data_IF_910335853780
#
_entry.id   IF_910335853780
#
_cell.length_a   1.000
_cell.length_b   1.000
_cell.length_c   1.000
_cell.angle_alpha   90.00
_cell.angle_beta   90.00
_cell.angle_gamma   90.00
#
_symmetry.space_group_name_H-M   'P 1'
#
loop_
_entity.id
_entity.type
_entity.pdbx_description
1 polymer ?
#
# COMPACT_ATOMS: atom_id res chain seq x y z
N UNK A 1 20.66 66.58 -30.16
CA UNK A 1 19.55 66.74 -29.90
C UNK A 1 18.42 65.38 -28.68
N UNK A 2 18.22 66.09 -27.62
CA UNK A 2 17.10 66.28 -26.80
C UNK A 2 15.75 65.19 -27.02
N UNK A 3 14.72 65.38 -26.38
CA UNK A 3 14.82 65.32 -24.79
C UNK A 3 13.39 64.02 -24.51
N UNK A 4 13.60 63.77 -23.52
CA UNK A 4 12.10 63.52 -22.95
C UNK A 4 10.64 63.55 -23.23
N UNK A 5 9.59 62.62 -22.71
CA UNK A 5 8.73 62.59 -21.42
C UNK A 5 8.18 61.24 -21.20
N UNK A 6 8.45 60.74 -19.50
CA UNK A 6 7.97 61.27 -18.42
C UNK A 6 6.09 61.25 -18.30
N UNK A 7 5.95 60.62 -17.57
CA UNK A 7 4.64 60.71 -16.26
C UNK A 7 4.13 59.34 -15.97
N UNK A 8 4.26 59.28 -14.42
CA UNK A 8 3.65 59.81 -13.13
C UNK A 8 2.16 58.99 -12.98
N UNK A 9 2.00 58.74 -11.95
CA UNK A 9 1.39 58.96 -10.33
C UNK A 9 1.50 58.02 -9.43
N UNK A 10 2.38 58.03 -8.47
CA UNK A 10 1.77 58.93 -7.16
C UNK A 10 0.81 57.91 -6.28
N UNK A 11 0.70 57.53 -4.56
CA UNK A 11 1.71 58.39 -3.99
C UNK A 11 1.27 57.73 -2.47
N UNK A 12 1.61 58.00 -1.52
CA UNK A 12 1.40 58.00 0.01
C UNK A 12 0.59 56.62 0.80
N UNK A 13 0.70 56.76 1.78
CA UNK A 13 1.93 57.56 3.13
C UNK A 13 2.47 56.52 4.42
N UNK A 14 3.41 56.54 4.64
CA UNK A 14 3.37 57.55 6.65
C UNK A 14 3.27 55.57 7.26
N UNK A 15 4.30 55.59 8.48
CA UNK A 15 4.67 56.27 9.19
C UNK A 15 6.25 55.50 9.77
N UNK A 16 7.35 56.34 10.37
CA UNK A 16 7.99 55.97 11.29
C UNK A 16 8.02 56.24 12.02
N UNK A 17 8.24 55.63 12.99
CA UNK A 17 8.09 56.28 14.37
C UNK A 17 9.82 55.79 15.32
N UNK A 18 10.35 56.40 15.51
CA UNK A 18 11.83 56.19 15.57
C UNK A 18 11.59 56.42 17.48
N UNK A 19 12.27 55.55 18.13
CA UNK A 19 12.56 55.29 19.76
C UNK A 19 13.81 55.02 20.19
N UNK A 20 14.74 55.77 20.14
CA UNK A 20 16.05 56.38 20.96
C UNK A 20 16.14 56.11 22.44
N UNK A 21 16.45 55.11 23.33
CA UNK A 21 16.92 55.06 24.27
C UNK A 21 17.67 53.95 25.01
N UNK A 22 18.53 53.79 25.05
CA UNK A 22 20.00 53.73 25.78
C UNK A 22 20.05 53.11 26.93
N UNK A 23 21.12 52.47 26.82
CA UNK A 23 22.14 51.82 27.57
C UNK A 23 22.84 50.35 27.83
N UNK A 24 24.27 50.50 27.76
CA UNK A 24 25.17 49.77 28.18
C UNK A 24 25.27 48.56 27.42
N UNK A 25 26.71 47.85 27.53
CA UNK A 25 27.05 47.04 27.96
C UNK A 25 27.53 45.53 26.48
N UNK A 26 28.50 45.35 26.29
CA UNK A 26 29.42 44.07 25.61
C UNK A 26 28.34 42.77 26.07
N UNK A 27 28.02 42.34 24.33
CA UNK A 27 27.65 40.63 24.52
C UNK A 27 28.13 40.40 22.51
N UNK A 28 28.36 39.09 22.74
CA UNK A 28 29.26 37.95 22.00
C UNK A 28 28.46 38.30 20.11
N UNK A 29 29.02 37.11 19.51
CA UNK A 29 29.14 37.29 18.55
C UNK A 29 28.02 36.42 18.27
N UNK A 30 27.56 36.35 16.58
CA UNK A 30 26.12 36.32 16.51
C UNK A 30 26.16 34.64 16.29
N UNK A 31 24.99 34.19 17.18
CA UNK A 31 24.96 32.73 17.44
C UNK A 31 24.46 31.91 16.02
N UNK A 32 25.29 31.01 14.96
CA UNK A 32 24.82 30.40 14.14
C UNK A 32 23.50 29.58 14.65
N UNK A 33 22.47 30.29 13.59
CA UNK A 33 21.42 29.31 13.95
C UNK A 33 20.93 28.19 12.91
N UNK A 34 21.19 27.29 14.19
CA UNK A 34 21.07 25.60 13.03
C UNK A 34 19.83 25.47 13.25
N UNK A 35 18.86 26.47 12.66
CA UNK A 35 17.55 25.75 12.30
C UNK A 35 17.47 25.26 11.06
N UNK A 36 17.31 23.58 11.30
CA UNK A 36 18.00 22.77 10.06
C UNK A 36 16.73 23.03 8.93
N UNK A 37 16.26 23.07 7.79
CA UNK A 37 15.12 23.40 6.80
C UNK A 37 15.03 21.56 6.57
N UNK A 38 13.92 21.29 7.96
CA UNK A 38 13.61 19.40 7.83
C UNK A 38 13.03 19.55 6.46
N UNK A 39 14.08 18.36 5.64
CA UNK A 39 13.45 18.25 3.78
C UNK A 39 12.64 17.26 4.43
N UNK A 40 10.90 17.99 3.69
CA UNK A 40 9.83 17.19 3.71
C UNK A 40 10.58 15.88 2.56
N UNK A 41 10.82 14.91 2.91
CA UNK A 41 11.17 13.81 2.57
C UNK A 41 9.88 13.23 2.37
N UNK A 42 8.93 13.45 1.82
CA UNK A 42 7.87 12.13 1.73
C UNK A 42 8.45 10.73 0.65
N UNK A 43 8.71 10.56 1.26
CA UNK A 43 9.24 8.63 0.91
C UNK A 43 7.90 8.02 1.49
N UNK A 44 7.10 7.85 0.59
CA UNK A 44 6.54 6.99 0.36
C UNK A 44 6.98 5.32 0.84
N UNK A 45 7.58 5.12 1.67
CA UNK A 45 8.80 4.00 1.52
C UNK A 45 7.96 2.50 1.73
N UNK A 46 8.09 2.26 0.15
CA UNK A 46 7.40 0.53 -0.09
C UNK A 46 8.68 -0.36 -0.24
N UNK A 47 8.66 -1.44 1.05
CA UNK A 47 8.94 -2.48 1.21
C UNK A 47 8.05 -3.79 0.79
N UNK A 48 9.05 -4.59 0.54
CA UNK A 48 8.36 -5.93 0.04
C UNK A 48 9.40 -7.09 0.75
N UNK A 49 8.78 -8.18 1.33
CA UNK A 49 9.50 -8.78 2.42
C UNK A 49 8.90 -10.69 1.50
N UNK A 50 9.77 -11.70 1.36
CA UNK A 50 9.43 -12.24 0.64
C UNK A 50 9.43 -13.84 1.97
N UNK A 51 8.40 -14.61 2.02
CA UNK A 51 8.49 -15.46 2.91
C UNK A 51 7.88 -16.87 2.51
N UNK A 52 7.80 -18.14 3.03
CA UNK A 52 7.16 -19.22 3.02
C UNK A 52 6.41 -19.70 3.75
N UNK A 53 5.13 -20.22 3.71
CA UNK A 53 4.32 -20.82 4.23
C UNK A 53 3.61 -22.01 4.11
N UNK A 54 2.97 -23.15 4.65
CA UNK A 54 2.19 -24.04 4.45
C UNK A 54 0.46 -23.78 5.31
N UNK A 55 -0.02 -24.03 4.82
CA UNK A 55 -1.43 -24.45 5.45
C UNK A 55 -1.39 -25.58 6.44
N UNK A 56 -2.45 -25.96 7.03
CA UNK A 56 -2.67 -27.09 7.63
C UNK A 56 -2.77 -28.45 7.01
N UNK A 57 -2.62 -28.31 5.73
CA UNK A 57 -3.32 -29.40 4.83
C UNK A 57 -2.62 -29.93 3.96
N UNK A 58 -1.66 -29.11 2.87
CA UNK A 58 -1.00 -29.94 2.06
C UNK A 58 0.16 -28.82 1.03
N UNK A 59 -0.12 -27.87 1.14
CA UNK A 59 0.60 -27.09 0.27
C UNK A 59 1.91 -25.77 0.49
N UNK A 60 2.89 -26.15 0.72
CA UNK A 60 3.80 -24.92 0.85
C UNK A 60 3.46 -23.80 -0.38
N UNK A 61 3.58 -22.88 0.48
CA UNK A 61 3.25 -21.54 -0.53
C UNK A 61 3.84 -20.25 -0.57
N UNK A 62 4.50 -19.68 -1.28
CA UNK A 62 5.53 -18.89 -1.38
C UNK A 62 4.45 -17.00 -0.81
N UNK A 63 5.33 -16.42 -0.54
CA UNK A 63 4.27 -14.97 -0.37
C UNK A 63 5.50 -14.07 -0.11
N UNK A 64 4.46 -13.01 -0.95
CA UNK A 64 5.28 -11.93 -1.08
C UNK A 64 4.34 -10.35 -0.23
N UNK A 65 5.01 -10.01 0.54
CA UNK A 65 4.25 -9.15 1.74
C UNK A 65 4.77 -7.60 1.61
N UNK A 66 4.14 -6.55 1.29
CA UNK A 66 4.15 -5.56 0.62
C UNK A 66 3.98 -4.42 1.51
N UNK A 67 4.64 -3.55 2.03
CA UNK A 67 4.74 -2.59 3.53
C UNK A 67 4.24 -1.41 2.59
N UNK A 68 3.78 -0.30 3.16
CA UNK A 68 3.82 1.35 2.81
C UNK A 68 3.66 1.93 3.85
N UNK A 69 5.15 2.91 4.24
CA UNK A 69 5.42 3.56 5.26
C UNK A 69 5.37 2.41 6.27
N UNK A 70 6.18 1.75 6.57
CA UNK A 70 5.90 0.11 7.36
C UNK A 70 4.78 -0.52 7.92
N UNK A 71 3.91 0.00 7.29
CA UNK A 71 2.22 -0.79 7.40
C UNK A 71 2.25 -1.72 6.28
N UNK A 72 1.72 -2.73 6.45
CA UNK A 72 1.17 -4.10 5.78
C UNK A 72 0.25 -3.46 4.73
N UNK A 73 0.33 -3.11 3.68
CA UNK A 73 -0.91 -3.22 2.76
C UNK A 73 -1.45 -4.01 1.59
N UNK A 74 -0.42 -5.38 1.46
CA UNK A 74 -1.04 -6.35 0.69
C UNK A 74 -0.16 -7.79 1.04
N UNK A 75 -0.98 -9.09 0.55
CA UNK A 75 -0.35 -10.09 0.65
C UNK A 75 -0.58 -10.89 -0.66
N UNK A 76 0.43 -11.12 -1.53
CA UNK A 76 0.50 -11.49 -3.14
C UNK A 76 0.49 -13.64 -2.35
N UNK A 77 0.36 -14.33 -2.52
CA UNK A 77 0.34 -15.95 -2.16
C UNK A 77 0.30 -16.37 -3.74
N UNK A 78 1.57 -17.09 -4.04
CA UNK A 78 1.35 -18.44 -5.38
C UNK A 78 1.67 -19.62 -4.49
N UNK A 79 0.57 -20.21 -4.92
CA UNK A 79 0.89 -21.84 -4.41
C UNK A 79 0.93 -22.64 -5.53
N UNK A 80 1.54 -23.82 -5.35
CA UNK A 80 1.27 -25.20 -6.44
C UNK A 80 1.16 -25.89 -5.86
N UNK A 81 -0.49 -26.30 -6.73
CA UNK A 81 -1.25 -27.49 -6.13
C UNK A 81 -0.75 -28.85 -6.57
N UNK A 82 -1.19 -29.64 -5.81
CA UNK A 82 -0.90 -31.53 -5.96
C UNK A 82 -0.92 -31.61 -7.87
N UNK A 83 -1.57 -31.10 -8.49
CA UNK A 83 -1.66 -31.14 -10.25
C UNK A 83 -0.49 -30.38 -10.60
N UNK A 84 0.17 -30.21 -10.09
CA UNK A 84 0.92 -29.00 -10.83
C UNK A 84 0.45 -27.75 -11.14
N UNK A 85 -0.93 -27.53 -10.88
CA UNK A 85 -1.66 -26.25 -11.29
C UNK A 85 -1.14 -25.37 -10.43
N UNK A 86 -1.19 -23.51 -10.70
CA UNK A 86 -0.82 -22.63 -9.48
C UNK A 86 -2.56 -22.07 -9.43
N UNK A 87 -2.48 -21.57 -8.27
CA UNK A 87 -3.16 -20.68 -7.54
C UNK A 87 -2.52 -19.25 -6.87
N UNK A 88 -2.79 -18.38 -7.45
CA UNK A 88 -2.87 -17.29 -7.24
C UNK A 88 -3.47 -16.47 -6.45
N UNK A 89 -3.38 -15.91 -5.12
CA UNK A 89 -4.15 -14.67 -4.12
C UNK A 89 -3.51 -13.84 -3.66
N UNK A 90 -4.23 -12.49 -3.49
CA UNK A 90 -4.03 -11.43 -3.16
C UNK A 90 -5.00 -10.77 -2.21
N UNK A 91 -4.31 -10.54 -0.73
CA UNK A 91 -5.11 -9.61 0.11
C UNK A 91 -4.68 -8.26 0.39
N UNK A 92 -5.41 -7.25 0.54
CA UNK A 92 -5.38 -6.07 0.55
C UNK A 92 -6.01 -5.70 1.69
N UNK A 93 -5.14 -4.69 2.33
CA UNK A 93 -5.98 -4.24 3.62
C UNK A 93 -5.59 -2.75 3.87
N UNK A 94 -6.33 -2.26 4.69
CA UNK A 94 -7.15 -1.27 5.20
C UNK A 94 -5.44 -0.43 5.92
N UNK A 95 -5.79 0.93 6.38
CA UNK A 95 -4.47 1.31 7.48
C UNK A 95 -4.55 0.91 8.55
N UNK A 96 -5.84 -0.04 8.84
CA UNK A 96 -5.82 -0.77 10.68
C UNK A 96 -6.02 -1.99 10.29
N UNK A 97 -5.62 -2.23 9.06
CA UNK A 97 -5.11 -4.09 8.89
C UNK A 97 -6.45 -4.86 8.80
N UNK A 98 -7.18 -3.86 8.08
CA UNK A 98 -8.51 -4.84 7.64
C UNK A 98 -8.64 -5.08 6.46
N UNK A 99 -8.93 -6.39 5.98
CA UNK A 99 -9.15 -6.48 4.64
C UNK A 99 -10.02 -5.72 4.03
N UNK A 100 -9.48 -5.00 2.65
CA UNK A 100 -10.59 -4.39 1.83
C UNK A 100 -10.57 -5.14 0.35
N UNK A 101 -10.15 -5.87 0.02
CA UNK A 101 -10.12 -6.85 -1.33
C UNK A 101 -9.36 -8.21 -1.06
N UNK A 102 -9.74 -9.23 -1.72
CA UNK A 102 -9.14 -10.39 -1.85
C UNK A 102 -9.50 -11.01 -3.10
N UNK A 103 -8.59 -11.69 -4.04
CA UNK A 103 -8.29 -11.97 -5.27
C UNK A 103 -7.87 -13.54 -5.28
N UNK A 104 -8.22 -13.75 -6.05
CA UNK A 104 -7.58 -14.86 -6.59
C UNK A 104 -8.02 -15.33 -8.01
N UNK A 105 -6.99 -16.16 -8.45
CA UNK A 105 -6.98 -16.52 -9.60
C UNK A 105 -6.30 -17.65 -9.83
N UNK A 106 -7.35 -18.80 -10.26
CA UNK A 106 -6.40 -20.03 -10.14
C UNK A 106 -7.27 -20.93 -11.50
N UNK A 107 -6.16 -22.11 -11.94
CA UNK A 107 -6.25 -23.01 -12.70
C UNK A 107 -7.13 -24.44 -12.59
N UNK A 108 -8.29 -24.80 -12.87
CA UNK A 108 -9.00 -25.62 -12.44
C UNK A 108 -9.08 -27.10 -13.75
N UNK A 109 -8.92 -27.59 -13.18
CA UNK A 109 -8.92 -29.16 -13.88
C UNK A 109 -10.35 -29.64 -14.18
N UNK A 110 -11.46 -29.28 -15.20
CA UNK A 110 -12.58 -29.75 -15.42
C UNK A 110 -12.45 -31.29 -15.97
N UNK A 111 -13.13 -31.99 -15.76
CA UNK A 111 -13.19 -33.83 -16.10
C UNK A 111 -14.61 -33.61 -16.86
N UNK A 112 -14.30 -33.97 -18.28
CA UNK A 112 -15.46 -34.65 -19.07
C UNK A 112 -15.40 -35.88 -19.32
N UNK A 113 -17.04 -36.48 -19.32
CA UNK A 113 -17.16 -38.05 -19.57
C UNK A 113 -16.52 -38.43 -20.52
N UNK A 114 -16.28 -37.56 -21.90
CA UNK A 114 -16.39 -38.09 -23.33
C UNK A 114 -14.72 -37.04 -23.85
N UNK A 115 -14.27 -36.69 -23.34
CA UNK A 115 -13.11 -35.48 -23.67
C UNK A 115 -11.80 -35.56 -22.65
N UNK A 116 -10.76 -35.07 -23.35
CA UNK A 116 -9.77 -35.06 -22.64
C UNK A 116 -9.79 -33.78 -21.40
N UNK A 117 -9.38 -34.24 -20.68
CA UNK A 117 -9.42 -33.10 -18.97
C UNK A 117 -8.61 -31.37 -19.79
N UNK A 118 -9.86 -30.65 -19.36
CA UNK A 118 -9.94 -29.15 -19.63
C UNK A 118 -9.09 -28.41 -18.90
N UNK A 119 -8.23 -27.68 -19.34
CA UNK A 119 -8.12 -26.46 -17.75
C UNK A 119 -8.61 -25.51 -18.17
N UNK A 120 -9.15 -24.79 -17.18
CA UNK A 120 -10.08 -23.79 -17.38
C UNK A 120 -9.24 -22.79 -16.47
N UNK A 121 -9.71 -21.54 -16.68
CA UNK A 121 -9.32 -20.43 -15.62
C UNK A 121 -10.17 -19.49 -14.85
N UNK A 122 -10.12 -19.78 -13.26
CA UNK A 122 -10.89 -18.90 -12.57
C UNK A 122 -10.60 -17.84 -11.79
N UNK A 123 -11.56 -16.68 -12.47
CA UNK A 123 -10.83 -15.21 -11.43
C UNK A 123 -12.33 -15.02 -10.65
N UNK A 124 -12.07 -14.78 -9.33
CA UNK A 124 -13.01 -14.29 -8.42
C UNK A 124 -12.14 -12.92 -7.53
N UNK A 125 -13.15 -11.99 -7.53
CA UNK A 125 -12.72 -10.85 -6.49
C UNK A 125 -13.80 -10.48 -5.97
N UNK A 126 -13.13 -10.48 -4.53
CA UNK A 126 -14.39 -9.91 -3.74
C UNK A 126 -13.95 -8.74 -2.56
N UNK A 127 -15.09 -7.24 -2.57
CA UNK A 127 -14.57 -5.90 -1.76
C UNK A 127 -15.27 -6.30 -0.43
N UNK A 128 -14.50 -5.75 0.54
CA UNK A 128 -15.31 -5.74 1.81
C UNK A 128 -14.92 -4.50 2.23
N UNK A 129 -15.72 -4.54 3.55
CA UNK A 129 -15.25 -3.44 4.37
C UNK A 129 -15.25 -3.92 5.48
N UNK A 130 -14.12 -4.16 6.09
CA UNK A 130 -13.65 -4.94 7.65
C UNK A 130 -14.92 -6.00 7.39
N UNK A 131 -15.60 -6.88 7.69
CA UNK A 131 -15.90 -8.03 7.97
C UNK A 131 -17.29 -8.45 7.11
N UNK A 132 -17.57 -7.49 6.37
CA UNK A 132 -18.45 -7.11 5.80
C UNK A 132 -18.28 -7.61 3.89
N UNK A 133 -18.60 -8.28 3.03
CA UNK A 133 -19.01 -8.47 1.66
C UNK A 133 -19.74 -7.11 0.99
N UNK A 134 -19.09 -6.58 0.34
CA UNK A 134 -19.79 -5.54 0.17
C UNK A 134 -20.05 -5.81 -1.52
N UNK A 135 -18.97 -6.71 -2.25
CA UNK A 135 -19.60 -7.16 -3.58
C UNK A 135 -18.60 -8.43 -3.77
N UNK A 136 -18.99 -9.43 -4.63
CA UNK A 136 -18.13 -10.66 -5.30
C UNK A 136 -18.26 -11.06 -6.66
N UNK A 137 -17.54 -10.62 -7.67
CA UNK A 137 -17.36 -11.49 -8.69
C UNK A 137 -16.63 -12.57 -9.19
N UNK A 138 -17.02 -13.32 -10.28
CA UNK A 138 -16.50 -14.46 -10.54
C UNK A 138 -16.75 -14.73 -11.95
N UNK A 139 -15.24 -15.34 -12.82
CA UNK A 139 -15.21 -15.44 -14.27
C UNK A 139 -14.43 -16.68 -13.95
N UNK A 140 -15.36 -17.54 -14.95
CA UNK A 140 -14.09 -18.96 -15.50
C UNK A 140 -14.37 -18.94 -17.05
N UNK A 141 -13.00 -19.43 -17.84
CA UNK A 141 -12.55 -18.68 -19.07
C UNK A 141 -13.61 -17.62 -19.50
N UNK A 142 -13.69 -16.53 -18.90
CA UNK A 142 -14.45 -15.18 -19.41
C UNK A 142 -16.06 -15.13 -19.10
N UNK A 143 -16.63 -16.37 -18.82
CA UNK A 143 -17.78 -16.34 -18.59
C UNK A 143 -18.05 -15.98 -17.03
N UNK A 144 -19.41 -14.97 -17.00
CA UNK A 144 -19.36 -14.58 -15.40
C UNK A 144 -20.23 -16.23 -15.02
N UNK A 145 -19.80 -16.53 -13.50
CA UNK A 145 -20.70 -17.45 -12.82
C UNK A 145 -20.39 -16.82 -11.37
N UNK A 146 -22.05 -17.63 -10.63
CA UNK A 146 -22.55 -17.30 -9.27
C UNK A 146 -21.09 -17.45 -8.02
N UNK A 147 -20.76 -16.34 -7.60
CA UNK A 147 -19.62 -16.71 -6.52
C UNK A 147 -20.38 -17.04 -5.10
N UNK A 148 -20.29 -18.26 -4.85
CA UNK A 148 -20.71 -19.11 -4.06
C UNK A 148 -20.78 -18.65 -2.50
N UNK A 149 -21.42 -18.65 -1.26
CA UNK A 149 -20.84 -18.40 0.02
C UNK A 149 -19.82 -18.80 0.62
N UNK A 150 -19.72 -20.31 0.27
CA UNK A 150 -18.63 -21.16 1.00
C UNK A 150 -17.10 -20.49 0.00
N UNK A 151 -17.48 -19.96 -1.23
CA UNK A 151 -16.02 -20.00 -1.80
C UNK A 151 -15.44 -18.38 -1.44
N UNK A 152 -16.17 -17.34 -0.55
CA UNK A 152 -15.93 -16.56 0.13
C UNK A 152 -15.64 -16.63 1.30
N UNK A 153 -16.13 -17.90 2.14
CA UNK A 153 -15.77 -18.29 3.54
C UNK A 153 -14.08 -18.67 3.47
N UNK A 154 -13.34 -19.43 2.49
CA UNK A 154 -12.46 -19.94 2.46
C UNK A 154 -11.74 -19.48 2.01
N UNK A 155 -11.97 -18.49 1.36
CA UNK A 155 -10.88 -17.06 1.07
C UNK A 155 -11.03 -16.58 2.27
N UNK A 156 -11.40 -16.38 3.01
CA UNK A 156 -11.63 -15.32 4.45
C UNK A 156 -10.74 -16.49 5.16
N UNK A 157 -11.16 -17.28 5.47
CA UNK A 157 -10.40 -18.36 6.26
C UNK A 157 -8.59 -18.44 6.29
N UNK A 158 -8.40 -19.11 4.71
CA UNK A 158 -7.28 -18.59 4.20
C UNK A 158 -6.16 -17.04 4.68
N UNK A 159 -6.96 -16.08 4.40
CA UNK A 159 -6.14 -14.88 4.29
C UNK A 159 -5.97 -14.44 6.06
N UNK A 160 -7.12 -15.26 7.25
CA UNK A 160 -6.87 -14.87 8.12
C UNK A 160 -5.79 -15.86 8.97
N UNK A 161 -5.28 -16.60 8.39
CA UNK A 161 -4.26 -18.41 8.40
C UNK A 161 -3.00 -17.42 8.15
N UNK A 162 -2.57 -16.76 6.73
CA UNK A 162 -1.60 -16.04 6.37
C UNK A 162 -1.66 -14.53 6.99
N UNK A 163 -2.26 -14.08 7.11
CA UNK A 163 -2.66 -12.70 8.25
C UNK A 163 -1.91 -12.66 9.51
N UNK A 164 -2.07 -13.79 9.81
CA UNK A 164 -1.73 -14.19 11.34
C UNK A 164 -0.13 -14.54 11.23
N UNK A 165 0.71 -14.97 10.14
CA UNK A 165 1.48 -15.41 9.95
C UNK A 165 2.70 -14.17 9.51
N UNK A 166 2.35 -13.28 9.21
CA UNK A 166 2.84 -12.10 8.54
C UNK A 166 2.83 -10.81 9.52
N UNK A 167 4.06 -10.13 9.73
CA UNK A 167 4.55 -8.80 10.84
C UNK A 167 2.98 -8.21 10.10
N UNK A 168 2.80 -7.14 10.88
CA UNK A 168 2.07 -6.03 10.52
C UNK A 168 2.62 -4.50 9.73
N UNK A 169 3.59 -5.02 10.67
CA UNK A 169 4.50 -3.63 10.51
C UNK A 169 6.03 -4.45 10.52
N UNK A 170 6.52 -3.81 9.77
CA UNK A 170 8.15 -3.76 9.25
C UNK A 170 8.84 -1.97 9.49
N UNK A 171 9.90 -2.16 10.03
CA UNK A 171 10.84 -1.01 10.33
C UNK A 171 12.57 -1.78 9.54
N UNK A 172 12.62 -1.15 8.61
CA UNK A 172 14.16 -1.41 8.06
C UNK A 172 15.03 -1.55 8.82
N UNK A 173 16.39 -2.48 9.07
CA UNK A 173 17.45 -3.09 10.24
C UNK A 173 17.69 -1.90 9.84
N UNK A 174 18.47 -0.93 11.12
CA UNK A 174 19.41 0.13 11.13
C UNK A 174 20.44 -0.53 10.39
N UNK A 175 21.06 0.12 9.17
CA UNK A 175 22.23 0.03 8.84
C UNK A 175 23.31 1.47 9.49
N UNK A 176 23.89 0.51 10.40
CA UNK A 176 25.09 1.70 11.45
C UNK A 176 26.13 0.96 9.84
N UNK A 177 26.35 2.86 9.53
CA UNK A 177 27.81 2.70 8.96
C UNK A 177 28.62 3.68 10.06
#
# INVERSE_FOLDING_TARGET
MTRSKSLLVATLTCAAAFALSACADKKAAPTADSTAAMSTASSTDTMKVQGIWSDSVTAESGYLAEYVNGKLVVIEEQMLLADRTRSERAYFYSADFKPTRLFEHRALTAASSNSTPKTLHSLMNIYLTGDKVDSAAKQVDFVKKTVQPYEIENMRKHEREIFARVPMTYTAPRTER
#
